data_IF_140800785565
#
_entry.id   IF_140800785565
#
_cell.length_a   1.000
_cell.length_b   1.000
_cell.length_c   1.000
_cell.angle_alpha   90.00
_cell.angle_beta   90.00
_cell.angle_gamma   90.00
#
_symmetry.space_group_name_H-M   'P 1'
#
loop_
_entity.id
_entity.type
_entity.pdbx_description
1 polymer ?
#
# COMPACT_ATOMS: atom_id res chain seq x y z
N UNK A 1 25.82 19.42 10.85
CA UNK A 1 25.36 19.13 12.38
C UNK A 1 24.67 18.07 12.47
N UNK A 2 25.25 17.23 13.21
CA UNK A 2 24.61 15.92 13.39
C UNK A 2 23.31 15.78 13.72
N UNK A 3 22.37 15.22 12.88
CA UNK A 3 20.94 14.83 13.57
C UNK A 3 21.23 13.75 14.57
N UNK A 4 21.76 13.46 16.18
CA UNK A 4 21.87 12.37 16.58
C UNK A 4 20.68 12.33 17.11
N UNK A 5 20.18 10.85 17.33
CA UNK A 5 18.88 10.29 17.63
C UNK A 5 18.33 9.90 18.83
N UNK A 6 17.91 10.71 19.85
CA UNK A 6 17.90 10.35 20.94
C UNK A 6 17.41 8.74 21.34
N UNK A 7 17.99 7.84 21.70
CA UNK A 7 17.92 6.13 21.97
C UNK A 7 16.93 6.35 22.85
N UNK A 8 16.61 7.29 23.83
CA UNK A 8 15.63 7.19 24.94
C UNK A 8 14.42 7.43 24.46
N UNK A 9 13.91 8.04 23.35
CA UNK A 9 12.78 8.46 23.33
C UNK A 9 11.99 7.05 22.09
N UNK A 10 10.81 7.45 22.63
CA UNK A 10 9.95 6.30 22.32
C UNK A 10 9.51 6.42 20.46
N UNK A 11 9.47 7.65 20.21
CA UNK A 11 9.35 8.39 18.78
C UNK A 11 10.68 8.22 17.77
N UNK A 12 11.97 7.97 18.41
CA UNK A 12 13.19 7.33 17.73
C UNK A 12 13.07 6.15 17.08
N UNK A 13 12.88 6.57 15.87
CA UNK A 13 13.38 5.50 14.35
C UNK A 13 14.46 4.38 14.24
N UNK A 14 14.15 3.32 13.99
CA UNK A 14 15.49 2.37 13.46
C UNK A 14 15.94 2.88 12.54
N UNK A 15 17.11 2.47 11.85
CA UNK A 15 17.99 2.86 10.91
C UNK A 15 17.72 1.57 9.79
N UNK A 16 16.89 0.43 9.80
CA UNK A 16 16.01 -0.22 9.27
C UNK A 16 14.62 0.42 8.65
N UNK A 17 13.71 1.44 9.55
CA UNK A 17 12.77 1.90 9.23
C UNK A 17 12.85 3.13 8.27
N UNK A 18 14.09 3.95 8.73
CA UNK A 18 15.03 4.94 7.94
C UNK A 18 15.29 4.55 6.80
N UNK A 19 15.87 3.33 6.32
CA UNK A 19 16.30 2.57 5.23
C UNK A 19 14.63 2.39 4.29
N UNK A 20 13.37 1.99 4.70
CA UNK A 20 12.42 1.99 4.32
C UNK A 20 11.32 2.71 4.08
N UNK A 21 11.39 4.10 4.53
CA UNK A 21 10.18 4.86 5.34
C UNK A 21 10.21 5.60 3.91
N UNK A 22 11.40 6.18 2.80
CA UNK A 22 11.13 6.79 1.57
C UNK A 22 10.46 5.68 0.74
N UNK A 23 10.47 4.26 0.75
CA UNK A 23 9.77 3.26 -0.04
C UNK A 23 8.02 3.34 0.37
N UNK A 24 8.04 3.27 1.89
CA UNK A 24 6.33 3.26 2.45
C UNK A 24 5.61 4.64 1.39
N UNK A 25 6.27 5.98 1.67
CA UNK A 25 6.08 7.13 0.97
C UNK A 25 5.57 6.92 -0.06
N UNK A 26 6.27 6.66 -0.76
CA UNK A 26 5.87 6.20 -2.25
C UNK A 26 4.49 5.13 -2.81
N UNK A 27 4.57 4.42 -1.97
CA UNK A 27 3.45 3.18 -1.83
C UNK A 27 2.20 4.16 -1.48
N UNK A 28 2.50 4.55 -0.23
CA UNK A 28 1.10 5.69 0.47
C UNK A 28 0.74 6.92 -0.46
N UNK A 29 1.87 7.49 -1.45
CA UNK A 29 1.12 8.71 -2.38
C UNK A 29 0.42 7.84 -3.71
N UNK A 30 0.79 6.78 -3.56
CA UNK A 30 0.44 6.25 -5.00
C UNK A 30 -1.03 5.46 -4.39
N UNK A 31 -1.29 4.92 -3.42
CA UNK A 31 -2.65 4.77 -2.89
C UNK A 31 -3.55 5.95 -2.29
N UNK A 32 -2.83 6.87 -2.47
CA UNK A 32 -3.56 8.43 -1.98
C UNK A 32 -4.28 8.86 -3.54
N UNK A 33 -3.87 8.16 -4.42
CA UNK A 33 -4.55 8.52 -6.03
C UNK A 33 -4.11 9.94 -6.66
N UNK A 34 -5.08 9.79 -7.50
CA UNK A 34 -3.98 11.23 -8.70
C UNK A 34 -4.07 12.51 -7.83
N UNK A 35 -4.75 13.00 -6.67
CA UNK A 35 -4.78 14.09 -6.00
C UNK A 35 -3.23 13.70 -5.20
N UNK A 36 -3.09 13.13 -4.16
CA UNK A 36 -2.06 12.75 -3.50
C UNK A 36 -0.55 12.70 -4.76
N UNK A 37 -0.70 12.11 -5.68
CA UNK A 37 0.50 12.19 -6.39
C UNK A 37 0.99 13.69 -6.96
N UNK A 38 -0.29 14.81 -7.18
CA UNK A 38 -0.01 16.37 -7.96
C UNK A 38 0.19 16.73 -6.48
N UNK A 39 -0.05 16.56 -5.17
CA UNK A 39 0.54 17.23 -4.14
C UNK A 39 1.96 17.36 -3.72
N UNK A 40 2.40 15.76 -4.04
CA UNK A 40 3.93 15.75 -3.87
C UNK A 40 4.64 16.80 -5.12
N UNK A 41 3.94 16.82 -5.87
CA UNK A 41 4.21 18.22 -6.82
C UNK A 41 5.77 17.53 -7.58
N UNK A 42 6.90 17.89 -7.37
CA UNK A 42 8.30 18.23 -8.26
C UNK A 42 8.92 16.48 -7.71
N UNK A 43 8.42 16.35 -6.77
CA UNK A 43 9.19 14.49 -5.84
C UNK A 43 8.55 13.71 -7.20
N UNK A 44 7.60 13.91 -7.80
CA UNK A 44 7.47 12.78 -8.40
C UNK A 44 7.08 13.27 -10.38
N UNK A 45 7.05 14.94 -10.20
CA UNK A 45 6.89 15.63 -11.09
C UNK A 45 7.71 16.45 -11.73
N UNK A 46 8.71 16.02 -11.71
CA UNK A 46 10.27 16.98 -11.75
C UNK A 46 9.84 18.37 -12.22
N UNK A 47 9.93 19.46 -12.40
CA UNK A 47 9.86 20.68 -13.49
C UNK A 47 11.33 20.22 -14.41
N UNK A 48 10.98 20.35 -15.28
CA UNK A 48 11.88 20.69 -16.76
C UNK A 48 13.01 22.00 -16.66
N UNK A 49 13.91 21.94 -16.92
CA UNK A 49 14.90 23.20 -16.44
C UNK A 49 14.99 24.23 -16.77
N UNK A 50 13.43 24.25 -18.36
CA UNK A 50 13.44 25.54 -19.71
C UNK A 50 11.68 25.61 -18.85
N UNK A 51 11.16 25.08 -18.09
CA UNK A 51 9.59 25.18 -18.08
C UNK A 51 9.36 26.17 -17.34
N UNK A 52 8.26 26.78 -17.37
CA UNK A 52 7.79 27.84 -17.08
C UNK A 52 7.10 27.20 -15.77
N UNK A 53 6.78 28.32 -15.26
CA UNK A 53 5.64 28.51 -13.53
C UNK A 53 4.27 27.73 -13.97
N UNK A 54 3.69 28.64 -14.97
CA UNK A 54 2.67 28.23 -15.43
C UNK A 54 2.35 27.10 -16.25
N UNK A 55 3.69 26.67 -17.07
CA UNK A 55 3.92 25.61 -17.89
C UNK A 55 3.75 24.11 -17.13
N UNK A 56 4.21 23.80 -16.00
CA UNK A 56 4.25 23.78 -15.17
C UNK A 56 3.56 22.84 -14.14
N UNK A 57 2.86 23.96 -13.81
CA UNK A 57 1.52 23.70 -12.87
C UNK A 57 0.02 23.53 -13.95
N UNK A 58 -0.17 23.84 -15.45
CA UNK A 58 -0.93 22.72 -16.07
C UNK A 58 -0.49 21.27 -16.89
N UNK A 59 0.65 20.73 -16.51
CA UNK A 59 1.07 19.56 -16.23
C UNK A 59 0.24 18.73 -15.01
N UNK A 60 1.01 19.95 -14.24
CA UNK A 60 0.88 19.18 -12.97
C UNK A 60 -0.97 18.35 -12.72
N UNK A 61 -1.61 19.93 -13.45
CA UNK A 61 -3.23 19.50 -13.27
C UNK A 61 -3.59 18.50 -14.43
N UNK A 62 -3.03 18.37 -15.35
CA UNK A 62 -3.21 17.63 -16.67
C UNK A 62 -2.81 15.97 -16.18
N UNK A 63 -1.99 15.57 -15.48
CA UNK A 63 -1.27 14.39 -14.85
C UNK A 63 -2.05 13.64 -14.08
N UNK A 64 -2.61 12.30 -14.42
CA UNK A 64 -3.28 11.80 -13.88
C UNK A 64 -2.87 10.31 -13.55
N UNK A 65 -2.76 9.79 -12.86
CA UNK A 65 -3.10 8.42 -11.79
C UNK A 65 -3.40 7.33 -12.63
N UNK A 66 -2.73 6.34 -13.51
CA UNK A 66 -3.44 4.88 -13.53
C UNK A 66 -3.39 3.78 -12.28
N UNK A 67 -3.77 4.32 -11.20
CA UNK A 67 -3.79 3.69 -9.70
C UNK A 67 -3.86 2.25 -9.89
N UNK A 68 -2.36 1.60 -10.39
CA UNK A 68 -2.66 0.00 -10.70
C UNK A 68 -2.14 -0.74 -9.58
N UNK A 69 -1.23 0.15 -8.37
CA UNK A 69 -0.83 -0.40 -7.13
C UNK A 69 -2.35 -0.89 -6.19
N UNK A 70 -3.57 0.16 -6.30
CA UNK A 70 -4.62 -0.13 -5.53
C UNK A 70 -5.23 -1.40 -6.12
N UNK A 71 -5.69 -0.96 -7.71
CA UNK A 71 -6.35 -2.63 -7.88
C UNK A 71 -6.17 -3.93 -7.94
N UNK A 72 -3.93 -3.53 -7.55
CA UNK A 72 -3.44 -4.78 -7.66
C UNK A 72 -3.79 -5.00 -6.06
N UNK A 73 -3.95 -4.66 -5.22
CA UNK A 73 -4.27 -4.74 -4.06
C UNK A 73 -5.28 -4.96 -3.59
N UNK A 74 -6.21 -4.81 -4.04
CA UNK A 74 -8.07 -4.99 -3.51
C UNK A 74 -7.99 -6.63 -4.61
N UNK A 75 -7.21 -6.85 -5.63
CA UNK A 75 -7.35 -7.98 -6.63
C UNK A 75 -6.43 -9.08 -5.74
N UNK A 76 -5.17 -8.70 -4.83
CA UNK A 76 -4.91 -9.20 -4.21
C UNK A 76 -5.37 -10.12 -2.81
N UNK A 77 -5.76 -8.86 -1.89
CA UNK A 77 -6.31 -8.99 -0.75
C UNK A 77 -7.79 -10.09 -0.79
N UNK A 78 -9.02 -9.98 -1.54
CA UNK A 78 -9.85 -10.80 -2.08
C UNK A 78 -9.40 -12.19 -2.58
N UNK A 79 -8.30 -12.38 -2.74
CA UNK A 79 -7.83 -13.96 -3.53
C UNK A 79 -8.03 -14.94 -2.27
N UNK A 80 -7.52 -14.53 -0.98
CA UNK A 80 -7.80 -15.61 0.20
C UNK A 80 -9.68 -15.92 0.47
N UNK A 81 -9.55 -16.67 0.73
CA UNK A 81 -11.09 -17.89 0.37
C UNK A 81 -11.65 -17.32 -0.77
N UNK A 82 -11.15 -17.35 -1.67
CA UNK A 82 -11.67 -17.53 -3.17
C UNK A 82 -12.13 -18.69 -3.53
N UNK A 83 -11.63 -19.41 -2.90
CA UNK A 83 -12.04 -21.17 -3.28
C UNK A 83 -12.91 -21.53 -1.82
N UNK A 84 -13.77 -22.41 -2.22
CA UNK A 84 -14.44 -22.93 -0.55
C UNK A 84 -13.45 -23.78 0.08
N UNK A 85 -13.61 -23.91 1.64
CA UNK A 85 -12.57 -24.42 2.16
C UNK A 85 -13.02 -26.07 1.79
N UNK A 86 -12.07 -27.05 1.52
CA UNK A 86 -12.57 -28.26 1.48
C UNK A 86 -11.70 -29.28 2.34
N UNK A 87 -12.62 -29.99 2.82
CA UNK A 87 -12.33 -31.51 4.34
C UNK A 87 -11.36 -32.16 3.26
N UNK A 88 -10.11 -32.63 3.61
CA UNK A 88 -9.55 -34.18 3.09
C UNK A 88 -10.13 -35.13 3.82
N UNK A 89 -10.01 -36.69 3.34
CA UNK A 89 -10.57 -37.80 3.63
C UNK A 89 -9.90 -37.96 5.41
N UNK A 90 -8.91 -37.40 5.38
CA UNK A 90 -8.22 -37.54 6.80
C UNK A 90 -9.22 -36.43 8.32
N UNK A 91 -9.70 -35.92 7.42
CA UNK A 91 -10.44 -34.84 8.73
C UNK A 91 -11.72 -36.47 9.78
N UNK A 92 -11.40 -35.89 10.74
CA UNK A 92 -11.65 -37.30 11.40
C UNK A 92 -13.34 -36.87 11.81
N UNK A 93 -14.72 -37.70 11.64
CA UNK A 93 -16.39 -37.10 11.90
C UNK A 93 -16.19 -36.21 13.24
N UNK A 94 -15.60 -36.51 14.14
CA UNK A 94 -15.49 -35.53 15.45
C UNK A 94 -15.24 -33.81 15.08
N UNK A 95 -14.50 -33.73 14.27
CA UNK A 95 -13.88 -32.38 13.89
C UNK A 95 -15.09 -32.03 13.04
N UNK A 96 -15.65 -32.66 12.04
CA UNK A 96 -16.28 -32.44 11.08
C UNK A 96 -17.84 -31.93 12.03
N UNK A 97 -18.47 -32.60 12.91
CA UNK A 97 -19.73 -32.30 13.29
C UNK A 97 -19.64 -31.50 14.66
N UNK A 98 -18.35 -31.40 15.69
CA UNK A 98 -18.56 -30.78 16.40
C UNK A 98 -17.30 -28.98 16.66
N UNK A 99 -16.71 -28.72 15.35
CA UNK A 99 -15.69 -27.84 15.12
C UNK A 99 -16.59 -27.40 13.53
N UNK A 100 -16.91 -26.97 13.25
CA UNK A 100 -16.94 -27.19 11.58
C UNK A 100 -18.29 -27.29 11.09
N UNK A 101 -19.36 -27.20 11.76
CA UNK A 101 -21.04 -27.14 11.41
C UNK A 101 -21.77 -26.54 10.67
N UNK A 102 -21.05 -25.38 10.55
CA UNK A 102 -21.73 -23.68 9.80
C UNK A 102 -20.32 -23.55 8.52
N UNK A 103 -19.37 -24.43 8.24
CA UNK A 103 -18.64 -24.51 6.70
C UNK A 103 -19.08 -25.22 5.32
N UNK A 104 -20.06 -25.59 5.68
CA UNK A 104 -20.65 -26.59 4.47
C UNK A 104 -22.46 -26.85 4.70
N UNK A 105 -22.58 -25.90 5.00
CA UNK A 105 -24.13 -25.37 5.24
C UNK A 105 -24.66 -23.87 4.13
N UNK A 106 -24.96 -24.31 3.18
CA UNK A 106 -25.39 -23.08 2.55
C UNK A 106 -26.66 -23.98 2.10
#
# INVERSE_FOLDING_TARGET
MSDEKDSLSPATTSGAYDTMAPRWNVIETLLGGTEAMREAGELYLPKHEAETQDGYDARLQAAVLLNMVEQTLDTLSGKPFTEPVKLNDDVTAAIQENTLPDVFTS
#
